data_IF_072040138228
#
_entry.id   IF_072040138228
#
_cell.length_a   1.000
_cell.length_b   1.000
_cell.length_c   1.000
_cell.angle_alpha   90.00
_cell.angle_beta   90.00
_cell.angle_gamma   90.00
#
_symmetry.space_group_name_H-M   'P 1'
#
loop_
_entity.id
_entity.type
_entity.pdbx_description
1 polymer ?
#
# COMPACT_ATOMS: atom_id res chain seq x y z
N UNK A 1 -9.13 -31.68 -46.97
CA UNK A 1 -10.24 -30.81 -46.62
C UNK A 1 -9.23 -29.68 -44.66
N UNK A 2 -9.46 -28.39 -45.61
CA UNK A 2 -8.72 -27.74 -44.78
C UNK A 2 -9.82 -27.47 -43.34
N UNK A 3 -9.66 -27.59 -41.93
CA UNK A 3 -10.12 -27.07 -41.07
C UNK A 3 -10.03 -25.73 -40.84
N UNK A 4 -11.45 -25.22 -40.53
CA UNK A 4 -10.96 -23.77 -40.32
C UNK A 4 -10.63 -23.66 -38.85
N UNK A 5 -9.38 -22.67 -38.82
CA UNK A 5 -8.70 -22.44 -37.22
C UNK A 5 -9.64 -21.72 -36.05
N UNK A 6 -10.29 -22.34 -35.36
CA UNK A 6 -11.46 -21.80 -34.45
C UNK A 6 -10.69 -20.96 -33.50
N UNK A 7 -10.66 -19.71 -33.71
CA UNK A 7 -9.81 -19.00 -32.70
C UNK A 7 -10.47 -18.82 -31.11
N UNK A 8 -10.41 -19.51 -30.40
CA UNK A 8 -11.42 -19.57 -29.30
C UNK A 8 -10.44 -18.39 -28.18
N UNK A 9 -11.16 -17.46 -28.53
CA UNK A 9 -10.54 -16.09 -27.03
C UNK A 9 -10.16 -16.30 -26.00
N UNK A 10 -8.99 -16.98 -25.18
CA UNK A 10 -8.75 -17.01 -23.96
C UNK A 10 -8.77 -15.86 -23.05
N UNK A 11 -9.81 -15.49 -23.31
CA UNK A 11 -9.83 -14.36 -21.85
C UNK A 11 -10.68 -14.68 -20.69
N UNK A 12 -9.27 -15.90 -20.22
CA UNK A 12 -9.42 -15.83 -18.79
C UNK A 12 -9.73 -14.35 -17.89
N UNK A 13 -10.79 -14.46 -17.29
CA UNK A 13 -11.36 -13.36 -16.50
C UNK A 13 -10.30 -13.45 -15.17
N UNK A 14 -9.17 -12.07 -14.96
CA UNK A 14 -8.19 -12.29 -14.21
C UNK A 14 -9.47 -11.52 -13.19
N UNK A 15 -8.63 -12.55 -12.19
CA UNK A 15 -9.10 -12.28 -11.28
C UNK A 15 -8.86 -11.19 -9.92
N UNK A 16 -9.84 -10.47 -10.13
CA UNK A 16 -9.02 -8.90 -9.42
C UNK A 16 -9.73 -8.67 -8.15
N UNK A 17 -9.75 -9.81 -7.41
CA UNK A 17 -9.73 -10.04 -5.84
C UNK A 17 -8.66 -9.99 -4.92
N UNK A 18 -7.31 -10.50 -5.53
CA UNK A 18 -6.15 -10.06 -4.65
C UNK A 18 -5.91 -8.55 -4.96
N UNK A 19 -5.96 -8.06 -5.85
CA UNK A 19 -5.60 -6.50 -6.17
C UNK A 19 -6.30 -5.43 -5.62
N UNK A 20 -7.74 -5.82 -5.39
CA UNK A 20 -8.85 -5.06 -4.27
C UNK A 20 -8.39 -5.28 -2.85
N UNK A 21 -8.32 -6.76 -2.42
CA UNK A 21 -7.68 -6.39 -1.30
C UNK A 21 -6.29 -6.23 -0.85
N UNK A 22 -5.39 -5.97 -2.10
CA UNK A 22 -4.05 -5.08 -1.86
C UNK A 22 -4.44 -3.94 -1.79
N UNK A 23 -5.47 -3.09 -2.41
CA UNK A 23 -5.69 -2.17 -2.08
C UNK A 23 -6.06 -1.68 -1.23
N UNK A 24 -7.04 -2.27 -0.89
CA UNK A 24 -8.07 -1.79 1.04
C UNK A 24 -6.75 -2.04 1.55
N UNK A 25 -5.81 -3.19 1.93
CA UNK A 25 -4.82 -2.58 2.74
C UNK A 25 -3.84 -1.67 2.50
N UNK A 26 -3.85 -1.06 1.80
CA UNK A 26 -2.79 -0.21 1.16
C UNK A 26 -4.02 1.60 2.27
N UNK A 27 -4.68 1.07 1.76
CA UNK A 27 -5.41 2.57 2.52
C UNK A 27 -5.42 2.74 3.80
N UNK A 28 -6.07 1.45 4.32
CA UNK A 28 -5.67 0.92 5.93
C UNK A 28 -4.08 1.13 6.36
N UNK A 29 -3.61 0.93 5.84
CA UNK A 29 -2.06 1.28 6.15
C UNK A 29 -1.93 2.80 5.95
N UNK A 30 -2.03 3.46 5.19
CA UNK A 30 -2.05 5.06 5.10
C UNK A 30 -2.89 5.70 5.85
N UNK A 31 -3.97 4.88 6.25
CA UNK A 31 -4.66 5.61 7.35
C UNK A 31 -4.51 5.46 8.59
N UNK A 32 -3.58 4.36 8.79
CA UNK A 32 -2.62 4.19 10.24
C UNK A 32 -1.79 5.06 10.94
N UNK A 33 -0.80 5.14 9.05
CA UNK A 33 0.20 5.71 9.26
C UNK A 33 -0.39 7.29 9.72
N UNK A 34 -1.26 7.87 8.77
CA UNK A 34 -1.84 8.88 9.23
C UNK A 34 -2.11 9.45 10.41
N UNK A 35 -2.93 8.66 11.16
CA UNK A 35 -3.24 8.36 12.63
C UNK A 35 -2.15 8.14 13.45
N UNK A 36 -1.42 7.38 13.46
CA UNK A 36 0.16 7.09 14.33
C UNK A 36 0.93 8.83 14.27
N UNK A 37 0.96 9.60 12.76
CA UNK A 37 2.04 10.55 12.63
C UNK A 37 0.52 11.90 13.39
N UNK A 38 -0.38 12.36 13.71
CA UNK A 38 -1.02 12.98 14.35
C UNK A 38 -1.38 12.64 15.81
N UNK A 39 -0.71 11.66 16.17
CA UNK A 39 -1.12 11.29 17.69
C UNK A 39 0.64 11.58 17.99
N UNK A 40 1.52 11.41 16.90
CA UNK A 40 3.31 11.67 17.95
C UNK A 40 3.10 12.93 17.56
N UNK A 41 2.72 13.87 16.80
CA UNK A 41 2.55 15.38 17.17
C UNK A 41 1.56 15.94 18.09
N UNK A 42 0.55 15.39 18.41
CA UNK A 42 -0.38 15.92 19.22
C UNK A 42 0.02 15.24 20.80
N UNK A 43 0.90 14.24 21.35
CA UNK A 43 1.21 13.75 22.53
C UNK A 43 2.05 14.58 22.74
N UNK A 44 1.69 15.72 24.07
CA UNK A 44 3.38 16.35 24.83
C UNK A 44 4.13 15.38 25.90
N UNK A 45 3.69 13.73 25.89
CA UNK A 45 4.65 13.05 26.78
C UNK A 45 5.12 12.11 26.04
N UNK A 46 6.36 11.93 26.58
CA UNK A 46 7.69 11.11 25.47
C UNK A 46 7.02 9.58 25.76
N UNK A 47 6.28 9.32 26.82
CA UNK A 47 6.00 7.80 26.93
C UNK A 47 4.38 7.11 25.63
N UNK A 48 4.37 8.52 25.75
CA UNK A 48 3.26 8.45 24.72
C UNK A 48 3.65 8.03 23.07
N UNK A 49 4.35 9.36 22.74
CA UNK A 49 5.48 9.54 21.61
C UNK A 49 5.80 8.38 21.33
N UNK A 50 6.66 7.60 22.30
CA UNK A 50 7.56 6.47 22.41
C UNK A 50 5.88 5.14 21.91
N UNK A 51 5.04 4.84 22.37
CA UNK A 51 4.12 4.00 22.37
C UNK A 51 3.50 4.15 21.02
N UNK A 52 3.11 5.41 20.79
CA UNK A 52 2.60 5.41 19.66
C UNK A 52 3.50 5.27 18.34
N UNK A 53 4.79 5.38 18.03
CA UNK A 53 5.95 5.56 17.66
C UNK A 53 6.07 3.58 17.11
N UNK A 54 6.01 3.10 18.28
CA UNK A 54 6.34 1.43 18.16
C UNK A 54 5.11 0.88 18.05
N UNK A 55 3.89 1.32 18.74
CA UNK A 55 2.72 0.68 18.28
C UNK A 55 2.17 0.85 17.35
N UNK A 56 2.15 1.75 16.54
CA UNK A 56 1.48 2.38 15.15
C UNK A 56 2.33 2.54 14.29
N UNK A 57 3.58 3.57 14.39
CA UNK A 57 4.30 4.18 13.01
C UNK A 57 5.20 3.14 12.56
N UNK A 58 6.21 2.36 13.73
CA UNK A 58 6.50 1.28 12.76
C UNK A 58 6.18 0.34 12.49
N UNK A 59 5.26 -0.17 12.91
CA UNK A 59 4.04 -1.25 11.98
C UNK A 59 3.53 -0.79 10.93
N UNK A 60 2.80 0.43 10.73
CA UNK A 60 2.60 1.03 9.75
C UNK A 60 3.69 1.03 8.38
N UNK A 61 4.58 1.54 8.97
CA UNK A 61 6.11 1.33 8.13
C UNK A 61 6.27 0.33 6.85
N UNK A 62 6.76 -0.73 8.43
CA UNK A 62 6.78 -1.96 7.38
C UNK A 62 5.78 -2.49 6.83
N UNK A 63 4.43 -2.29 7.07
CA UNK A 63 3.35 -2.67 6.44
C UNK A 63 3.21 -2.16 5.06
N UNK A 64 3.25 -0.47 4.66
CA UNK A 64 3.90 0.00 3.51
C UNK A 64 4.83 -1.09 2.68
N UNK A 65 6.13 -0.91 3.27
CA UNK A 65 6.95 -1.67 2.43
C UNK A 65 6.61 -3.03 1.87
N UNK A 66 5.94 -3.52 2.77
CA UNK A 66 5.79 -5.13 2.18
C UNK A 66 4.72 -5.27 0.87
N UNK A 67 3.01 -3.61 1.34
CA UNK A 67 2.46 -3.87 0.20
C UNK A 67 3.31 -3.33 -1.07
N UNK A 68 3.89 -2.43 -0.58
CA UNK A 68 4.86 -1.48 -2.36
C UNK A 68 5.61 -2.67 -2.83
N UNK A 69 6.11 -3.74 -2.47
CA UNK A 69 6.99 -5.14 -3.29
C UNK A 69 5.90 -5.96 -3.61
N UNK A 70 4.96 -6.19 -2.76
CA UNK A 70 3.63 -6.94 -3.82
C UNK A 70 2.92 -6.18 -4.45
N UNK A 71 2.96 -4.75 -4.62
CA UNK A 71 2.41 -4.15 -5.82
C UNK A 71 3.71 -4.12 -6.78
N UNK A 72 4.85 -4.34 -6.46
CA UNK A 72 6.02 -4.02 -7.81
C UNK A 72 5.44 -5.62 -8.41
N UNK A 73 5.98 -6.49 -7.37
CA UNK A 73 5.83 -8.04 -7.91
C UNK A 73 4.37 -8.19 -8.92
N UNK A 74 3.93 -7.35 -8.43
CA UNK A 74 2.11 -7.84 -9.04
C UNK A 74 2.14 -6.53 -10.38
N UNK A 75 2.79 -5.59 -10.49
CA UNK A 75 2.79 -4.90 -11.38
C UNK A 75 2.42 -4.78 -13.16
N UNK A 76 2.62 -5.92 -13.16
CA UNK A 76 3.09 -6.70 -15.21
C UNK A 76 1.32 -7.28 -14.84
N UNK A 77 0.76 -7.23 -13.46
CA UNK A 77 -0.81 -8.17 -13.59
C UNK A 77 -2.03 -6.89 -13.16
N UNK A 78 -1.38 -6.29 -12.46
CA UNK A 78 -2.38 -5.11 -12.12
C UNK A 78 -3.10 -4.31 -13.22
N UNK A 79 -4.15 -3.35 -13.53
CA UNK A 79 -4.64 -2.95 -13.86
C UNK A 79 -4.57 -1.33 -14.31
N UNK A 80 -4.12 -0.23 -15.29
CA UNK A 80 -3.35 0.71 -15.51
C UNK A 80 -4.04 1.87 -13.69
N UNK A 81 -5.31 1.56 -14.37
CA UNK A 81 -6.03 2.66 -13.05
C UNK A 81 -5.61 2.05 -11.54
N UNK A 82 -5.90 0.79 -10.86
CA UNK A 82 -5.52 0.14 -9.96
C UNK A 82 -4.00 0.53 -9.15
N UNK A 83 -2.71 0.34 -10.17
CA UNK A 83 -1.47 0.25 -10.17
C UNK A 83 -1.01 1.84 -9.17
N UNK A 84 -2.00 3.21 -9.64
CA UNK A 84 -1.64 3.96 -8.68
C UNK A 84 -1.82 3.80 -6.89
N UNK A 85 -2.82 2.92 -6.69
CA UNK A 85 -3.34 3.19 -5.25
C UNK A 85 -2.55 1.70 -4.97
N UNK A 86 -2.17 0.82 -5.92
CA UNK A 86 -0.98 -0.79 -5.13
C UNK A 86 0.37 0.54 -5.11
N UNK A 87 0.64 1.04 -5.70
CA UNK A 87 1.92 1.90 -5.42
C UNK A 87 2.42 3.03 -4.73
N UNK A 88 1.52 3.83 -5.56
CA UNK A 88 1.68 5.61 -5.32
C UNK A 88 0.95 5.83 -3.52
N UNK A 89 0.23 4.93 -3.07
CA UNK A 89 -0.76 4.96 -2.05
C UNK A 89 0.82 4.70 -0.52
N UNK A 90 1.37 3.76 -0.88
CA UNK A 90 2.58 3.36 -0.02
C UNK A 90 3.59 4.00 -0.10
N UNK A 91 4.09 4.84 -1.23
CA UNK A 91 4.90 5.88 -1.04
C UNK A 91 4.76 7.11 -0.55
N UNK A 92 3.18 6.84 -0.01
CA UNK A 92 2.92 8.27 1.28
C UNK A 92 3.71 8.06 2.25
N UNK A 93 3.65 6.99 3.07
CA UNK A 93 4.45 6.69 4.46
C UNK A 93 5.73 6.58 4.25
N UNK A 94 5.98 6.00 3.44
CA UNK A 94 7.78 6.37 2.86
C UNK A 94 8.48 7.91 2.71
N UNK A 95 7.63 8.48 2.09
CA UNK A 95 7.75 10.00 1.53
C UNK A 95 7.74 11.23 3.28
N UNK A 96 6.63 10.87 3.81
CA UNK A 96 6.48 11.16 5.25
C UNK A 96 7.29 11.14 6.07
N UNK A 97 7.76 9.75 6.17
CA UNK A 97 8.94 9.59 7.06
C UNK A 97 10.43 10.23 7.15
N UNK A 98 10.88 10.44 5.69
CA UNK A 98 11.63 11.57 5.02
C UNK A 98 11.41 12.85 5.58
N UNK A 99 10.18 13.78 5.84
CA UNK A 99 10.02 14.92 5.84
C UNK A 99 9.77 14.61 7.41
N UNK A 100 9.56 13.92 7.86
CA UNK A 100 8.77 13.49 9.60
C UNK A 100 9.78 14.54 10.39
N UNK A 101 11.48 13.95 10.23
CA UNK A 101 12.71 14.72 11.49
C UNK A 101 12.58 16.22 10.95
N UNK A 102 12.06 16.86 10.03
CA UNK A 102 12.28 18.36 9.74
C UNK A 102 10.90 18.84 10.27
N UNK A 103 10.27 18.68 10.78
CA UNK A 103 8.74 18.81 11.58
C UNK A 103 8.83 18.48 13.01
N UNK A 104 10.06 18.32 13.61
CA UNK A 104 10.24 17.80 15.01
C UNK A 104 10.97 18.79 15.29
#
# INVERSE_FOLDING_TARGET
MQEPEYYVPHNQAKTTFGIKILCFLNVASVGLFGYALINLLTCNNSICGFMSLIGLFLPSLISSIVILLLGIYRFNKTPKTLRWMTLGLPLIPMLGVYFAPFFG
#
